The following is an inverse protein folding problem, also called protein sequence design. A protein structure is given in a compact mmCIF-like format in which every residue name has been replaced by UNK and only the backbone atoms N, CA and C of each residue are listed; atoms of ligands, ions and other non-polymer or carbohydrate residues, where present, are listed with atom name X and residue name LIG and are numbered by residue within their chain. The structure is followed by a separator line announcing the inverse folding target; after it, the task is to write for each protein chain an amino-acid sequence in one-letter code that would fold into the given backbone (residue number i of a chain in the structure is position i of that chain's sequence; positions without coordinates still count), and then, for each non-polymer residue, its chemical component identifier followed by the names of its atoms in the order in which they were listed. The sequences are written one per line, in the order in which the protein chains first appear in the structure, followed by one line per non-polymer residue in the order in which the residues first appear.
data_IF_048806780667
#
_entry.id   IF_048806780667
#
_cell.length_a   1.000
_cell.length_b   1.000
_cell.length_c   1.000
_cell.angle_alpha   90.00
_cell.angle_beta   90.00
_cell.angle_gamma   90.00
#
_symmetry.space_group_name_H-M   'P 1'
#
loop_
_entity.id
_entity.type
_entity.pdbx_description
1 polymer ?
#
# COMPACT_ATOMS: atom_id res chain seq x y z
N UNK A 1 10.80 3.92 -8.96
CA UNK A 1 10.71 5.14 -8.28
C UNK A 1 11.54 5.91 -8.64
N UNK A 2 11.46 7.12 -9.34
CA UNK A 2 12.60 8.03 -9.27
C UNK A 2 12.06 9.42 -8.53
N UNK A 3 12.76 9.00 -7.43
CA UNK A 3 12.50 10.48 -6.28
C UNK A 3 13.64 11.34 -7.24
N UNK A 4 12.69 12.07 -7.87
CA UNK A 4 13.82 13.61 -7.80
C UNK A 4 12.64 15.15 -7.59
N UNK A 5 13.09 15.93 -7.38
CA UNK A 5 14.27 16.47 -6.57
C UNK A 5 13.95 16.45 -5.09
N UNK A 6 14.75 16.34 -4.04
CA UNK A 6 15.25 16.85 -2.82
C UNK A 6 13.76 17.40 -2.23
N UNK A 7 13.42 18.02 -2.32
CA UNK A 7 12.39 18.92 -1.54
C UNK A 7 11.13 17.94 -1.22
N UNK A 8 10.74 17.12 -1.79
CA UNK A 8 9.37 15.82 -1.45
C UNK A 8 10.10 15.17 -0.52
N UNK A 9 11.49 14.98 -0.32
CA UNK A 9 12.17 14.02 0.64
C UNK A 9 12.33 14.67 2.01
N UNK A 10 12.84 16.16 1.60
CA UNK A 10 12.23 16.89 2.89
C UNK A 10 11.29 17.28 3.71
N UNK A 11 10.07 17.35 2.89
CA UNK A 11 9.29 17.72 3.24
C UNK A 11 8.25 16.60 4.32
N UNK A 12 8.21 14.98 3.61
CA UNK A 12 8.28 13.81 4.27
C UNK A 12 9.16 13.52 5.23
N UNK A 13 10.56 13.91 5.46
CA UNK A 13 10.93 13.92 6.69
C UNK A 13 10.67 15.25 7.74
N UNK A 14 10.03 15.78 6.90
CA UNK A 14 9.80 16.79 8.36
C UNK A 14 8.24 16.51 8.86
N UNK A 15 7.26 15.85 8.01
CA UNK A 15 6.35 15.71 8.74
C UNK A 15 6.21 14.03 9.32
N UNK A 16 7.06 13.57 8.92
CA UNK A 16 7.14 12.23 10.08
C UNK A 16 8.02 12.87 11.34
N UNK A 17 9.03 13.42 11.36
CA UNK A 17 9.39 14.31 12.57
C UNK A 17 8.15 15.15 13.77
N UNK A 18 7.32 15.48 12.77
CA UNK A 18 6.23 16.41 13.10
C UNK A 18 5.09 15.29 13.80
N UNK A 19 4.95 13.67 13.15
CA UNK A 19 4.65 12.92 13.85
C UNK A 19 5.02 12.28 14.88
N UNK A 20 5.94 12.67 15.07
CA UNK A 20 7.02 11.69 16.39
C UNK A 20 7.28 10.50 15.52
N UNK A 21 7.62 10.26 14.56
CA UNK A 21 8.01 8.76 13.73
C UNK A 21 9.10 9.14 13.65
N UNK A 22 9.96 9.83 13.40
CA UNK A 22 11.66 10.33 12.83
C UNK A 22 11.74 11.03 14.31
N UNK A 23 13.21 10.73 14.27
CA UNK A 23 13.84 11.74 15.00
C UNK A 23 15.39 12.30 14.49
N UNK A 24 15.89 13.54 15.05
CA UNK A 24 17.02 13.60 14.06
C UNK A 24 18.35 13.86 15.15
N UNK A 25 18.92 13.20 15.17
CA UNK A 25 20.39 13.42 15.84
C UNK A 25 21.69 13.85 15.25
N UNK A 26 22.44 14.01 15.79
CA UNK A 26 23.79 14.69 15.01
C UNK A 26 24.48 13.38 14.57
N UNK A 27 25.15 13.62 13.54
CA UNK A 27 25.90 12.49 13.10
C UNK A 27 27.51 11.85 13.87
N UNK A 28 27.59 10.83 13.82
CA UNK A 28 28.71 10.31 14.94
C UNK A 28 30.05 11.11 14.40
N UNK A 29 30.41 10.91 13.40
CA UNK A 29 31.66 11.83 12.90
C UNK A 29 31.53 13.18 12.51
N UNK A 30 30.81 13.95 12.00
CA UNK A 30 30.19 15.07 11.13
C UNK A 30 28.91 15.85 12.41
N UNK A 31 29.24 16.84 13.13
CA UNK A 31 28.19 17.45 13.57
C UNK A 31 27.64 18.64 13.01
N UNK A 32 28.03 18.20 11.66
CA UNK A 32 27.34 19.07 10.90
C UNK A 32 26.27 18.36 9.52
N UNK A 33 26.35 17.70 10.01
CA UNK A 33 25.34 16.49 9.51
C UNK A 33 24.66 16.09 10.54
N UNK A 34 23.35 15.66 10.03
CA UNK A 34 22.02 15.15 11.05
C UNK A 34 21.71 13.81 10.50
N UNK A 35 21.45 12.74 10.94
CA UNK A 35 21.05 11.25 10.86
C UNK A 35 19.46 11.74 11.44
N UNK A 36 18.63 10.47 9.99
CA UNK A 36 17.43 10.71 10.73
C UNK A 36 17.31 9.01 11.58
N UNK A 37 16.73 9.00 12.49
CA UNK A 37 16.54 7.61 12.86
C UNK A 37 15.03 7.14 13.30
N UNK A 38 14.33 6.06 13.15
CA UNK A 38 13.40 5.91 13.73
C UNK A 38 12.64 5.66 14.92
N UNK A 39 11.49 6.18 15.30
CA UNK A 39 11.44 6.47 16.81
C UNK A 39 10.79 4.78 17.11
N UNK A 40 10.78 4.15 18.55
CA UNK A 40 9.71 3.42 18.46
C UNK A 40 8.50 3.16 18.58
N UNK A 41 8.15 4.24 17.81
CA UNK A 41 6.62 4.61 17.58
C UNK A 41 6.26 3.96 15.77
N UNK A 42 7.74 4.57 15.40
CA UNK A 42 7.81 3.93 14.03
C UNK A 42 7.78 2.91 14.00
N UNK A 43 8.74 2.10 14.67
CA UNK A 43 9.10 0.75 14.43
C UNK A 43 7.81 -0.20 14.69
N UNK A 44 6.98 0.29 16.06
CA UNK A 44 6.00 -0.45 15.97
C UNK A 44 4.76 -0.32 14.97
N UNK A 45 4.61 0.92 14.65
CA UNK A 45 3.80 1.36 13.07
C UNK A 45 4.29 0.07 11.98
N UNK A 46 5.37 0.53 12.01
CA UNK A 46 6.41 -0.71 10.76
C UNK A 46 5.99 -2.09 10.91
N UNK A 47 5.93 -2.69 11.95
CA UNK A 47 5.40 -4.23 12.57
C UNK A 47 3.98 -3.65 12.21
N UNK A 48 3.05 -3.52 12.64
CA UNK A 48 1.65 -3.36 12.21
C UNK A 48 1.48 -3.29 10.99
N UNK A 49 2.22 -2.78 10.21
CA UNK A 49 2.10 -2.74 8.53
C UNK A 49 2.57 -3.84 7.89
N UNK A 50 3.09 -4.42 8.53
CA UNK A 50 4.03 -6.20 8.24
C UNK A 50 3.43 -6.82 8.01
N UNK A 51 2.69 -7.37 9.87
CA UNK A 51 1.86 -7.81 9.84
C UNK A 51 0.32 -7.91 8.86
N UNK A 52 -0.27 -6.61 8.16
CA UNK A 52 -1.14 -6.63 7.54
C UNK A 52 -0.95 -7.33 6.33
N UNK A 53 0.38 -7.75 6.11
CA UNK A 53 0.67 -8.56 4.25
C UNK A 53 0.62 -9.88 4.74
N UNK A 54 1.50 -10.38 6.01
CA UNK A 54 2.00 -11.53 6.62
C UNK A 54 0.30 -12.39 6.89
N UNK A 55 -0.22 -11.91 7.50
CA UNK A 55 -1.43 -12.59 8.02
C UNK A 55 -2.33 -13.11 6.40
N UNK A 56 -2.76 -13.02 5.55
CA UNK A 56 -3.27 -13.46 4.28
C UNK A 56 -2.10 -14.70 3.98
N UNK A 57 -0.98 -14.43 4.18
CA UNK A 57 -0.09 -15.49 3.75
C UNK A 57 -0.19 -16.46 4.11
N UNK A 58 -0.19 -16.12 5.62
CA UNK A 58 -0.44 -17.57 7.21
C UNK A 58 -1.36 -18.10 6.63
N UNK A 59 -2.47 -17.19 5.88
CA UNK A 59 -3.77 -18.35 5.64
C UNK A 59 -3.60 -19.21 4.18
N UNK A 60 -2.71 -18.33 3.21
CA UNK A 60 -3.06 -19.12 1.80
C UNK A 60 -1.34 -19.99 1.88
N UNK A 61 -0.44 -20.44 2.51
CA UNK A 61 0.72 -21.01 3.20
C UNK A 61 1.04 -21.42 4.06
N UNK A 62 0.16 -22.17 4.59
CA UNK A 62 0.58 -22.10 6.20
C UNK A 62 1.45 -23.46 6.49
N UNK A 63 2.52 -23.90 5.35
CA UNK A 63 3.78 -24.73 5.76
C UNK A 63 4.91 -23.65 6.04
N UNK A 64 4.69 -22.43 5.87
CA UNK A 64 5.79 -21.49 5.85
C UNK A 64 5.40 -20.73 7.55
N UNK A 65 6.63 -20.57 7.84
CA UNK A 65 6.46 -19.65 9.33
C UNK A 65 6.51 -18.33 9.32
N UNK A 66 5.52 -17.59 9.25
CA UNK A 66 4.99 -16.12 9.21
C UNK A 66 4.75 -15.49 10.98
N UNK A 67 4.99 -16.23 11.78
CA UNK A 67 4.98 -15.79 13.36
C UNK A 67 6.00 -14.97 13.41
N UNK A 68 7.30 -14.57 12.94
CA UNK A 68 8.04 -13.67 13.47
C UNK A 68 7.07 -12.06 12.82
N UNK A 69 6.60 -12.24 11.70
CA UNK A 69 6.22 -11.21 11.50
C UNK A 69 4.53 -10.81 11.90
N UNK A 70 3.79 -11.87 12.48
CA UNK A 70 2.68 -12.03 13.73
C UNK A 70 3.31 -11.20 15.07
N UNK A 71 4.19 -11.62 15.27
CA UNK A 71 4.35 -11.36 16.62
C UNK A 71 5.37 -10.15 17.23
N UNK A 72 5.09 -9.41 16.00
CA UNK A 72 6.05 -7.97 15.99
C UNK A 72 8.00 -8.31 16.45
N UNK A 73 8.45 -9.38 15.95
CA UNK A 73 10.12 -9.60 16.09
C UNK A 73 10.59 -8.09 15.67
N UNK A 74 11.48 -7.33 16.12
CA UNK A 74 12.35 -6.50 15.99
C UNK A 74 13.45 -7.20 15.17
N UNK A 75 13.78 -7.92 15.12
CA UNK A 75 14.95 -9.21 14.70
C UNK A 75 14.47 -8.86 12.91
N UNK A 76 13.38 -9.56 12.65
CA UNK A 76 12.99 -9.77 11.80
C UNK A 76 12.52 -8.69 10.77
N UNK A 77 11.65 -7.90 11.55
CA UNK A 77 11.67 -6.67 11.15
C UNK A 77 12.72 -5.95 10.48
N UNK A 78 13.83 -5.47 10.82
CA UNK A 78 15.22 -5.35 10.70
C UNK A 78 15.46 -5.98 9.47
N UNK A 79 15.57 -7.52 9.27
CA UNK A 79 15.95 -8.36 8.54
C UNK A 79 14.98 -7.80 7.29
N UNK A 80 14.07 -8.17 7.67
CA UNK A 80 12.77 -8.10 5.92
C UNK A 80 13.10 -6.31 5.66
N UNK A 81 13.63 -5.09 6.33
CA UNK A 81 13.36 -3.74 5.76
C UNK A 81 14.49 -3.99 4.80
N UNK A 82 15.91 -4.74 5.38
CA UNK A 82 16.97 -4.82 4.43
C UNK A 82 16.65 -5.90 3.66
N UNK A 83 16.57 -6.37 3.30
CA UNK A 83 15.79 -7.06 2.31
C UNK A 83 15.21 -7.09 1.24
N UNK A 84 13.85 -5.99 1.57
CA UNK A 84 12.81 -5.20 1.05
C UNK A 84 13.66 -4.06 -0.06
N UNK A 85 14.69 -3.72 0.25
CA UNK A 85 15.62 -2.57 -0.34
C UNK A 85 16.33 -3.31 -1.57
N UNK A 86 16.24 -4.73 -1.42
CA UNK A 86 16.97 -4.86 -2.90
C UNK A 86 15.72 -5.58 -4.02
N UNK A 87 15.33 -5.44 -3.22
CA UNK A 87 13.56 -5.68 -4.16
C UNK A 87 12.92 -4.30 -4.97
N UNK A 88 13.02 -3.11 -4.41
CA UNK A 88 12.61 -2.14 -4.82
C UNK A 88 12.34 -1.73 -6.32
N UNK A 89 13.52 -2.45 -7.59
CA UNK A 89 13.25 -2.68 -8.69
C UNK A 89 12.08 -3.42 -9.52
N UNK A 90 11.78 -4.03 -9.14
CA UNK A 90 11.17 -5.66 -8.87
C UNK A 90 9.67 -4.86 -9.25
N UNK A 91 9.13 -4.13 -7.77
CA UNK A 91 8.24 -3.23 -7.22
C UNK A 91 7.86 -2.42 -8.27
N UNK A 92 8.74 -1.72 -9.49
CA UNK A 92 8.18 -1.03 -9.83
C UNK A 92 7.45 -1.26 -10.99
N UNK A 93 8.46 -2.69 -11.72
CA UNK A 93 8.14 -3.62 -13.05
C UNK A 93 7.05 -3.77 -13.14
N UNK A 94 6.48 -4.30 -11.88
CA UNK A 94 5.02 -4.91 -11.62
C UNK A 94 3.72 -3.72 -11.49
N UNK A 95 4.54 -2.84 -11.06
CA UNK A 95 3.23 -1.45 -11.49
C UNK A 95 3.46 -1.33 -12.88
N UNK A 96 4.33 -0.96 -13.71
CA UNK A 96 3.98 -0.50 -14.67
C UNK A 96 3.48 -1.33 -16.12
N UNK A 97 3.60 -3.04 -15.06
CA UNK A 97 2.94 -3.98 -16.33
C UNK A 97 1.18 -4.05 -15.69
N UNK A 98 1.24 -3.01 -14.96
CA UNK A 98 -0.59 -2.74 -14.87
C UNK A 98 -1.47 -1.68 -14.62
N UNK A 99 -1.81 -0.98 -15.94
CA UNK A 99 -2.11 0.50 -16.09
C UNK A 99 -3.57 0.64 -14.92
N UNK A 100 -4.37 -0.15 -15.26
CA UNK A 100 -5.97 -0.03 -14.09
C UNK A 100 -5.12 0.53 -12.32
N UNK A 101 -4.28 -0.57 -12.16
CA UNK A 101 -3.54 -0.28 -10.81
C UNK A 101 -2.73 1.20 -10.84
N UNK A 102 -2.22 1.38 -11.53
CA UNK A 102 -1.11 2.54 -11.75
C UNK A 102 -1.92 3.67 -11.68
N UNK A 103 -3.42 3.40 -12.53
CA UNK A 103 -3.91 4.94 -12.07
C UNK A 103 -4.61 5.05 -11.23
N UNK A 104 -4.85 4.31 -10.42
CA UNK A 104 -5.13 4.86 -8.70
C UNK A 104 -4.40 4.76 -7.83
N UNK A 105 -3.01 4.30 -8.41
CA UNK A 105 -1.72 4.56 -7.12
C UNK A 105 -1.30 5.99 -7.51
N UNK A 106 -1.32 6.09 -8.77
CA UNK A 106 -0.58 7.52 -8.95
C UNK A 106 -1.53 8.85 -9.11
N UNK A 107 -3.00 8.75 -8.91
CA UNK A 107 -4.11 9.43 -8.21
C UNK A 107 -4.13 9.88 -6.86
N UNK A 108 -3.78 11.02 -6.34
CA UNK A 108 -3.83 11.76 -5.22
C UNK A 108 -5.00 10.98 -4.15
N UNK A 109 -4.92 9.99 -3.28
CA UNK A 109 -5.81 9.53 -2.15
C UNK A 109 -6.38 7.98 -3.55
N UNK A 110 -6.09 8.10 -5.10
CA UNK A 110 -6.80 7.00 -5.73
C UNK A 110 -6.73 5.66 -5.06
N UNK A 111 -5.44 4.85 -4.64
CA UNK A 111 -5.47 3.74 -4.28
C UNK A 111 -6.89 3.34 -2.72
N UNK A 112 -6.89 4.65 -2.09
CA UNK A 112 -7.90 4.75 -0.91
C UNK A 112 -9.71 4.35 -1.47
N UNK A 113 -9.73 5.10 -2.65
CA UNK A 113 -11.14 5.30 -3.25
C UNK A 113 -10.98 3.31 -3.77
N UNK A 114 -9.59 2.95 -4.57
CA UNK A 114 -9.54 1.80 -4.89
C UNK A 114 -10.07 0.26 -4.00
N UNK A 115 -9.37 0.69 -2.57
CA UNK A 115 -9.50 -0.30 -1.71
C UNK A 115 -10.87 -0.29 -1.28
N UNK A 116 -11.63 0.86 -0.99
CA UNK A 116 -12.96 1.16 -0.71
C UNK A 116 -13.92 0.06 -1.52
N UNK A 117 -13.76 0.73 -2.85
CA UNK A 117 -14.26 0.64 -4.03
C UNK A 117 -14.72 -1.63 -4.21
N UNK A 118 -13.32 -1.88 -4.09
CA UNK A 118 -13.13 -3.24 -3.63
C UNK A 118 -13.66 -4.03 -3.00
N UNK A 119 -13.67 -3.31 -1.77
CA UNK A 119 -14.25 -3.40 -0.67
C UNK A 119 -15.83 -3.93 -0.31
N UNK A 120 -16.20 -2.94 -0.86
CA UNK A 120 -17.82 -2.45 -1.37
C UNK A 120 -18.67 -3.14 -2.17
N UNK A 121 -17.98 -4.22 -3.34
CA UNK A 121 -18.37 -5.03 -3.86
C UNK A 121 -18.35 -6.14 -3.82
N UNK A 122 -17.32 -6.62 -2.72
CA UNK A 122 -16.86 -8.26 -2.42
C UNK A 122 -18.36 -9.12 -1.83
N UNK A 123 -18.44 -9.86 -2.50
CA UNK A 123 -19.57 -11.28 -2.07
C UNK A 123 -20.89 -10.85 -2.61
N UNK A 124 -20.64 -9.42 -3.71
CA UNK A 124 -21.91 -8.85 -4.60
C UNK A 124 -22.02 -9.77 -5.73
N UNK A 125 -23.20 -10.15 -6.66
CA UNK A 125 -23.42 -10.31 -7.45
C UNK A 125 -23.15 -9.20 -8.70
N UNK A 126 -22.26 -9.10 -9.66
CA UNK A 126 -22.42 -7.93 -10.61
C UNK A 126 -21.86 -7.11 -10.36
N UNK A 127 -20.66 -7.25 -9.18
CA UNK A 127 -19.29 -5.91 -9.18
C UNK A 127 -19.89 -4.59 -9.02
N UNK A 128 -20.80 -4.41 -8.20
CA UNK A 128 -21.98 -3.11 -8.03
C UNK A 128 -21.89 -3.03 -6.49
N UNK A 129 -21.79 -1.30 -6.66
CA UNK A 129 -21.87 -0.68 -5.01
C UNK A 129 -22.80 -0.53 -4.49
N UNK A 130 -23.70 -0.55 -2.86
CA UNK A 130 -24.44 0.26 -2.73
C UNK A 130 -24.91 1.74 -3.32
N UNK A 131 -26.04 2.00 -3.41
CA UNK A 131 -26.30 3.70 -3.09
C UNK A 131 -25.64 4.40 -2.12
N UNK A 132 -25.54 5.48 -2.62
CA UNK A 132 -24.37 6.44 -1.66
C UNK A 132 -23.27 6.11 -1.26
N UNK A 133 -22.69 5.27 -2.10
CA UNK A 133 -20.98 4.59 -2.47
C UNK A 133 -20.41 6.20 -2.61
N UNK A 134 -20.45 6.85 -2.96
CA UNK A 134 -19.59 8.30 -3.19
C UNK A 134 -19.94 9.08 -1.86
N UNK A 135 -20.79 8.70 -0.70
CA UNK A 135 -20.85 9.67 0.46
C UNK A 135 -20.11 8.45 1.23
N UNK A 136 -20.45 6.94 1.21
CA UNK A 136 -19.91 6.47 2.17
C UNK A 136 -17.87 6.18 2.22
N UNK A 137 -17.84 6.45 0.77
CA UNK A 137 -16.38 6.28 0.72
C UNK A 137 -15.47 8.15 0.74
N UNK A 138 -16.54 8.77 0.82
CA UNK A 138 -15.47 10.04 1.13
C UNK A 138 -15.62 10.28 2.45
N UNK A 139 -16.17 9.42 3.39
CA UNK A 139 -16.10 9.68 4.53
C UNK A 139 -15.48 8.39 5.29
N UNK A 140 -15.25 7.41 4.39
CA UNK A 140 -14.06 6.67 4.99
C UNK A 140 -12.62 6.57 4.30
N UNK A 141 -12.77 7.59 3.23
CA UNK A 141 -11.29 7.89 2.84
C UNK A 141 -10.63 9.14 3.25
N UNK A 142 -11.48 10.26 4.41
CA UNK A 142 -10.89 11.21 4.99
C UNK A 142 -11.05 12.45 3.58
N UNK A 143 -11.78 12.03 2.77
CA UNK A 143 -11.56 12.99 1.34
C UNK A 143 -13.06 13.72 1.07
N UNK A 144 -12.90 14.43 0.05
CA UNK A 144 -14.55 15.06 -0.37
C UNK A 144 -15.42 13.75 -1.33
N UNK A 145 -16.76 14.35 -1.38
CA UNK A 145 -17.20 13.38 -2.49
C UNK A 145 -17.04 14.17 -3.67
N UNK A 146 -16.56 14.94 -3.86
CA UNK A 146 -16.50 15.65 -5.06
C UNK A 146 -15.14 14.88 -5.52
N UNK A 147 -14.06 14.55 -5.03
CA UNK A 147 -12.60 14.09 -5.35
C UNK A 147 -12.88 12.66 -5.77
N UNK A 148 -14.11 11.68 -4.61
CA UNK A 148 -13.93 10.31 -5.00
C UNK A 148 -14.75 10.23 -6.47
N UNK A 149 -15.73 11.15 -6.81
CA UNK A 149 -16.45 11.52 -8.37
C UNK A 149 -15.50 11.48 -8.91
N UNK A 150 -14.45 12.24 -9.32
CA UNK A 150 -13.54 12.68 -10.08
C UNK A 150 -12.59 11.64 -10.54
N UNK A 151 -12.30 10.96 -8.94
CA UNK A 151 -11.31 9.59 -9.48
C UNK A 151 -12.47 8.82 -10.57
N UNK A 152 -13.43 8.45 -9.79
CA UNK A 152 -14.54 7.57 -10.47
C UNK A 152 -14.63 7.93 -11.72
N UNK A 153 -14.87 9.47 -12.34
CA UNK A 153 -15.04 9.81 -13.80
C UNK A 153 -14.07 9.49 -14.35
N UNK A 154 -12.56 9.47 -14.08
CA UNK A 154 -11.63 9.46 -15.15
C UNK A 154 -11.52 7.55 -15.18
N UNK A 155 -11.61 6.97 -14.04
CA UNK A 155 -12.08 5.92 -14.26
C UNK A 155 -12.67 4.88 -15.10
N UNK A 156 -13.80 5.53 -15.43
CA UNK A 156 -15.03 5.16 -16.48
C UNK A 156 -14.72 5.94 -17.85
N UNK A 157 -14.06 7.13 -17.63
CA UNK A 157 -13.14 7.11 -18.94
C UNK A 157 -12.45 6.45 -19.56
N UNK A 158 -11.77 5.72 -19.22
CA UNK A 158 -10.74 4.58 -18.89
C UNK A 158 -11.23 3.15 -19.34
N UNK A 159 -12.53 2.92 -18.36
CA UNK A 159 -13.42 1.98 -19.18
C UNK A 159 -13.04 0.70 -17.95
N UNK A 160 -13.04 1.53 -16.59
CA UNK A 160 -12.45 0.58 -15.87
C UNK A 160 -13.49 0.52 -14.64
N UNK A 161 -14.65 1.36 -14.74
CA UNK A 161 -16.21 1.52 -14.27
C UNK A 161 -17.18 2.30 -14.98
N UNK A 162 -18.69 1.51 -14.66
CA UNK A 162 -19.39 2.41 -14.97
C UNK A 162 -20.61 3.06 -14.05
N UNK A 163 -21.29 3.98 -14.59
CA UNK A 163 -22.21 4.81 -13.84
C UNK A 163 -23.51 3.91 -13.87
N UNK A 164 -24.62 3.64 -13.37
CA UNK A 164 -25.68 3.49 -13.25
C UNK A 164 -26.63 4.31 -14.25
N UNK A 165 -27.84 4.47 -14.82
CA UNK A 165 -28.57 5.09 -15.31
C UNK A 165 -28.78 6.21 -14.43
N UNK A 166 -29.22 6.12 -13.72
CA UNK A 166 -29.69 6.88 -12.26
C UNK A 166 -28.61 7.34 -11.54
N UNK A 167 -28.17 8.58 -11.94
CA UNK A 167 -27.26 9.31 -10.96
C UNK A 167 -27.27 8.91 -9.42
N UNK A 168 -25.87 8.24 -9.13
CA UNK A 168 -25.69 8.05 -7.64
C UNK A 168 -26.34 6.59 -6.64
N UNK A 169 -27.12 5.82 -7.97
CA UNK A 169 -27.47 4.82 -7.76
C UNK A 169 -26.37 3.12 -8.01
N UNK A 170 -25.76 3.24 -8.30
CA UNK A 170 -24.27 2.71 -8.29
C UNK A 170 -23.33 2.98 -8.97
N UNK A 171 -21.77 2.84 -8.68
CA UNK A 171 -21.08 2.10 -9.78
C UNK A 171 -20.70 0.73 -10.11
N UNK A 172 -20.19 0.37 -10.75
CA UNK A 172 -20.58 -0.91 -12.33
C UNK A 172 -18.75 -1.37 -11.56
N UNK A 173 -18.20 -1.98 -11.31
CA UNK A 173 -16.55 -2.63 -11.66
C UNK A 173 -16.53 -3.39 -12.65
N UNK A 174 -15.74 -2.92 -13.86
CA UNK A 174 -15.73 -3.75 -15.11
C UNK A 174 -14.76 -4.83 -14.64
N UNK A 175 -14.93 -6.19 -15.62
CA UNK A 175 -13.89 -6.80 -15.08
C UNK A 175 -12.52 -6.94 -15.67
N UNK A 176 -12.20 -5.57 -16.32
CA UNK A 176 -10.55 -5.43 -16.19
C UNK A 176 -9.84 -5.29 -15.08
N UNK A 177 -10.93 -4.17 -14.24
CA UNK A 177 -10.35 -3.60 -13.05
C UNK A 177 -10.61 -4.68 -12.08
N UNK A 178 -11.22 -5.75 -12.09
CA UNK A 178 -11.29 -6.79 -10.84
C UNK A 178 -9.92 -7.69 -11.33
N UNK A 179 -9.59 -7.75 -12.58
CA UNK A 179 -8.90 -9.20 -12.71
C UNK A 179 -7.10 -8.61 -12.40
N UNK A 180 -7.25 -6.95 -12.91
CA UNK A 180 -5.98 -6.31 -12.42
C UNK A 180 -5.93 -5.99 -11.42
N UNK A 181 -6.91 -6.01 -10.29
CA UNK A 181 -6.90 -5.64 -8.78
C UNK A 181 -6.17 -7.05 -8.17
N UNK A 182 -6.66 -8.22 -8.44
CA UNK A 182 -7.04 -9.52 -7.99
C UNK A 182 -4.81 -10.53 -8.40
N UNK A 183 -4.63 -9.77 -9.49
CA UNK A 183 -3.28 -9.70 -10.44
C UNK A 183 -2.48 -9.18 -9.08
N UNK A 184 -2.67 -8.02 -9.41
CA UNK A 184 -1.58 -6.83 -8.47
C UNK A 184 -2.02 -7.56 -7.02
N UNK A 185 -2.62 -7.85 -6.17
CA UNK A 185 -2.56 -8.59 -5.16
C UNK A 185 -1.94 -9.56 -5.02
N UNK A 186 -2.30 -10.53 -5.92
CA UNK A 186 -1.12 -11.95 -6.13
C UNK A 186 0.26 -11.60 -6.16
N UNK A 187 0.88 -10.42 -7.01
CA UNK A 187 2.00 -10.54 -7.30
C UNK A 187 2.65 -9.42 -6.16
N UNK A 188 1.72 -8.75 -5.20
CA UNK A 188 2.40 -7.88 -4.29
C UNK A 188 2.39 -9.22 -2.98
N UNK A 189 1.77 -10.22 -2.94
CA UNK A 189 1.89 -11.04 -1.72
C UNK A 189 2.85 -11.88 -1.92
N UNK A 190 3.44 -12.53 -2.95
CA UNK A 190 4.15 -13.02 -3.94
C UNK A 190 5.73 -12.43 -3.73
N UNK A 191 5.36 -10.85 -3.97
CA UNK A 191 6.80 -10.27 -3.63
C UNK A 191 7.11 -10.25 -2.41
N UNK A 192 5.96 -9.99 -0.94
CA UNK A 192 6.37 -10.30 0.68
C UNK A 192 6.51 -11.37 1.00
N UNK A 193 6.07 -12.02 -0.02
CA UNK A 193 6.57 -13.83 0.27
C UNK A 193 8.12 -13.70 0.29
N UNK A 194 8.55 -13.62 -0.94
CA UNK A 194 10.12 -13.65 -1.12
C UNK A 194 11.41 -12.91 -0.64
N UNK A 195 10.45 -11.19 0.00
CA UNK A 195 11.55 -10.47 0.95
C UNK A 195 11.66 -11.69 2.49
N UNK A 196 10.14 -12.02 2.23
CA UNK A 196 10.61 -13.09 3.78
C UNK A 196 11.42 -14.26 3.70
N UNK A 197 11.41 -14.99 2.38
CA UNK A 197 12.32 -16.06 2.41
C UNK A 197 14.13 -15.33 2.12
N UNK A 198 14.40 -14.13 2.07
CA UNK A 198 15.40 -13.50 1.94
C UNK A 198 15.76 -13.06 3.41
N UNK A 199 14.62 -12.43 3.87
CA UNK A 199 15.00 -12.19 5.34
C UNK A 199 15.38 -13.06 6.63
N UNK A 200 14.46 -14.53 6.24
CA UNK A 200 14.84 -15.38 7.18
C UNK A 200 16.47 -16.34 6.71
N UNK A 201 16.58 -16.20 5.55
CA UNK A 201 17.77 -17.46 5.01
C UNK A 201 19.37 -16.06 5.26
N UNK A 202 19.26 -14.19 5.66
CA UNK A 202 20.21 -14.10 6.01
C UNK A 202 19.86 -14.14 7.40
N UNK A 203 19.44 -14.79 8.37
CA UNK A 203 19.21 -14.07 9.45
C UNK A 203 19.26 -15.70 10.08
N UNK A 204 19.94 -17.21 9.37
CA UNK A 204 20.04 -18.48 10.08
C UNK A 204 21.90 -18.29 10.01
N UNK A 205 22.03 -18.31 11.44
CA UNK A 205 23.41 -18.84 11.85
C UNK A 205 24.52 -19.66 10.78
N UNK A 206 25.60 -19.60 10.41
CA UNK A 206 26.24 -20.24 9.77
C UNK A 206 26.90 -20.77 11.36
#
# INVERSE_FOLDING_TARGET
MGIAPGRRIIDLATNLRHEGLLESVPAPHDGRARMLRATPRAIAADCDWIEVFHRPLALLRPEEDYRPALDHDHGYQRAFRLAGLKTLDIANEIMSANPPMDYFVQESVGFRVLMILMQSIRGRAGNRTSSGFYSHAAQRGGMSRTHVKNVLTRAAELGYVAFSERPGDYVEVRPVLVDAFDRWTAESLSSIDRVRAYATSAAAPS
#
